data_IF_597253574254
#
_entry.id   IF_597253574254
#
_cell.length_a   1.000
_cell.length_b   1.000
_cell.length_c   1.000
_cell.angle_alpha   90.00
_cell.angle_beta   90.00
_cell.angle_gamma   90.00
#
_symmetry.space_group_name_H-M   'P 1'
#
loop_
_entity.id
_entity.type
_entity.pdbx_description
1 polymer ?
#
# COMPACT_ATOMS: atom_id res chain seq x y z
N UNK A 1 -12.76 6.02 11.11
CA UNK A 1 -12.52 7.01 10.27
C UNK A 1 -12.57 6.03 8.75
N UNK A 2 -12.59 6.28 7.66
CA UNK A 2 -13.01 5.57 6.41
C UNK A 2 -11.60 5.91 5.56
N UNK A 3 -10.80 4.75 5.58
CA UNK A 3 -9.48 4.49 5.02
C UNK A 3 -9.75 5.00 3.58
N UNK A 4 -11.00 4.71 2.96
CA UNK A 4 -10.98 5.14 1.27
C UNK A 4 -11.16 6.18 1.25
N UNK A 5 -11.99 7.46 1.87
CA UNK A 5 -12.00 8.61 1.66
C UNK A 5 -10.15 9.08 2.09
N UNK A 6 -9.87 9.31 3.31
CA UNK A 6 -8.52 9.61 3.88
C UNK A 6 -7.95 9.12 1.99
N UNK A 7 -7.21 8.05 2.01
CA UNK A 7 -6.47 7.85 0.45
C UNK A 7 -6.66 8.48 -0.65
N UNK A 8 -8.05 8.40 -0.90
CA UNK A 8 -8.61 9.28 -2.10
C UNK A 8 -7.58 10.42 -1.78
N UNK A 9 -8.48 11.09 -0.70
CA UNK A 9 -7.48 12.87 -0.60
C UNK A 9 -6.44 12.54 -0.83
N UNK A 10 -5.07 12.07 -0.06
CA UNK A 10 -4.25 11.92 -0.33
C UNK A 10 -3.84 12.10 -1.52
N UNK A 11 -4.47 10.98 -2.78
CA UNK A 11 -3.58 10.80 -3.98
C UNK A 11 -3.84 11.80 -4.65
N UNK A 12 -4.41 13.38 -4.07
CA UNK A 12 -4.92 14.07 -4.59
C UNK A 12 -3.18 15.17 -4.85
N UNK A 13 -2.36 14.96 -3.34
CA UNK A 13 -1.13 15.12 -3.50
C UNK A 13 -0.03 14.23 -4.38
N UNK A 14 0.32 15.40 -5.17
CA UNK A 14 1.54 15.34 -6.54
C UNK A 14 2.85 14.80 -6.45
N UNK A 15 2.86 15.32 -4.69
CA UNK A 15 4.15 14.91 -4.02
C UNK A 15 4.26 13.59 -3.75
N UNK A 16 3.42 12.96 -3.30
CA UNK A 16 3.09 11.09 -3.10
C UNK A 16 3.06 10.45 -4.00
N UNK A 17 3.57 9.52 -4.08
CA UNK A 17 4.03 8.71 -5.10
C UNK A 17 3.29 7.37 -4.98
N UNK A 18 2.90 7.18 -3.73
CA UNK A 18 2.40 5.61 -3.35
C UNK A 18 1.93 6.10 -2.18
N UNK A 19 0.76 4.85 -1.57
CA UNK A 19 0.15 5.08 -0.75
C UNK A 19 0.03 3.51 0.05
N UNK A 20 0.46 3.43 1.11
CA UNK A 20 0.73 1.79 2.16
C UNK A 20 -0.45 2.05 2.95
N UNK A 21 -1.18 0.80 3.21
CA UNK A 21 -2.13 1.02 4.27
C UNK A 21 -1.92 -0.57 4.88
N UNK A 22 -1.67 -0.67 6.31
CA UNK A 22 -1.48 -1.85 6.63
C UNK A 22 -2.16 -1.89 8.37
N UNK A 23 -2.10 -3.29 8.28
CA UNK A 23 -2.97 -3.32 9.79
C UNK A 23 -2.06 -4.48 10.26
N UNK A 24 -1.70 -3.91 11.82
CA UNK A 24 -0.81 -5.18 12.52
C UNK A 24 -1.36 -5.75 13.34
N UNK A 25 -1.44 -7.23 13.69
CA UNK A 25 -3.00 -7.96 14.45
C UNK A 25 -1.68 -8.25 15.63
N UNK A 26 -1.83 -7.97 16.86
CA UNK A 26 -0.94 -8.77 17.69
C UNK A 26 0.10 -7.65 18.18
N UNK A 27 0.61 -7.94 19.19
CA UNK A 27 1.88 -7.75 19.61
C UNK A 27 2.81 -7.58 19.16
N UNK A 28 3.06 -9.36 18.75
CA UNK A 28 4.06 -9.90 17.77
C UNK A 28 4.33 -9.39 16.35
N UNK A 29 2.97 -8.95 15.69
CA UNK A 29 2.73 -8.72 14.81
C UNK A 29 3.36 -6.61 14.89
N UNK A 30 3.78 -6.14 15.87
CA UNK A 30 4.37 -4.92 16.07
C UNK A 30 3.26 -3.52 16.02
N UNK A 31 1.75 -4.79 17.04
CA UNK A 31 0.86 -3.86 17.13
C UNK A 31 1.38 -2.66 18.67
N UNK A 32 1.14 -2.04 18.18
CA UNK A 32 1.40 -0.63 20.23
C UNK A 32 -0.26 -0.68 20.95
N UNK A 33 -1.08 -1.25 20.22
CA UNK A 33 -2.38 -0.93 21.02
C UNK A 33 -2.76 -2.24 20.58
N UNK A 34 -4.01 -2.56 21.86
CA UNK A 34 -4.92 -3.42 21.99
C UNK A 34 -6.24 -3.60 20.74
N UNK A 35 -6.06 -2.03 20.84
CA UNK A 35 -7.22 -1.75 20.35
C UNK A 35 -7.19 -1.85 18.29
N UNK A 36 -8.28 -2.35 17.57
CA UNK A 36 -7.98 -2.64 16.04
C UNK A 36 -7.54 -1.54 15.67
N UNK A 37 -6.61 -1.48 14.63
CA UNK A 37 -6.71 0.28 13.82
C UNK A 37 -5.53 -0.03 12.78
N UNK A 38 -5.43 0.72 12.34
CA UNK A 38 -4.95 0.72 10.22
C UNK A 38 -4.01 1.82 10.73
N UNK A 39 -2.93 1.44 9.76
CA UNK A 39 -2.30 3.11 9.80
C UNK A 39 -1.87 3.66 8.05
N UNK A 40 -1.79 4.38 7.89
CA UNK A 40 -1.20 5.16 6.39
C UNK A 40 -0.45 5.59 6.12
N UNK A 41 0.47 5.14 5.05
CA UNK A 41 1.79 5.83 5.06
C UNK A 41 1.27 6.65 3.67
N UNK A 42 2.16 7.48 3.53
CA UNK A 42 2.03 8.66 2.18
C UNK A 42 4.09 8.87 2.41
N UNK A 43 3.65 8.20 0.93
CA UNK A 43 5.34 8.30 0.70
C UNK A 43 5.82 8.69 -0.76
N UNK A 44 7.08 9.76 -1.20
CA UNK A 44 7.41 10.23 -1.99
C UNK A 44 8.33 9.56 -3.48
N UNK A 45 8.14 8.46 -3.15
CA UNK A 45 8.82 7.21 -3.54
C UNK A 45 7.79 6.28 -3.74
N UNK A 46 8.07 5.64 -5.01
CA UNK A 46 7.33 4.12 -5.30
C UNK A 46 8.84 3.13 -4.43
N UNK A 47 8.45 2.19 -3.33
CA UNK A 47 9.36 1.43 -2.92
C UNK A 47 9.42 -0.03 -4.07
N UNK A 48 10.41 -0.43 -3.90
CA UNK A 48 11.00 -1.14 -4.82
C UNK A 48 10.77 -2.77 -5.13
N UNK A 49 9.98 -3.09 -3.61
CA UNK A 49 9.39 -4.61 -3.55
C UNK A 49 7.78 -4.29 -4.99
N UNK A 50 7.20 -3.28 -4.79
CA UNK A 50 5.84 -2.62 -5.64
C UNK A 50 6.20 -2.74 -6.77
N UNK A 51 7.80 -2.29 -7.09
CA UNK A 51 7.90 -1.90 -8.79
C UNK A 51 8.51 -3.48 -9.29
N UNK A 52 9.11 -4.02 -8.56
CA UNK A 52 9.11 -5.72 -8.43
C UNK A 52 7.89 -6.13 -9.03
N UNK A 53 7.26 -6.01 -7.91
CA UNK A 53 5.47 -6.91 -8.49
C UNK A 53 4.95 -6.27 -9.81
N UNK A 54 4.75 -4.79 -9.95
CA UNK A 54 4.70 -5.01 -10.80
C UNK A 54 5.46 -5.25 -12.15
N UNK A 55 6.48 -5.37 -12.35
CA UNK A 55 7.47 -5.95 -13.50
C UNK A 55 7.14 -7.13 -13.85
N UNK A 56 7.46 -8.01 -12.98
CA UNK A 56 6.58 -9.62 -12.47
C UNK A 56 5.22 -9.81 -13.51
N UNK A 57 4.24 -8.82 -12.45
CA UNK A 57 2.95 -9.46 -13.19
C UNK A 57 2.91 -8.75 -14.72
N UNK A 58 3.30 -7.30 -15.09
CA UNK A 58 3.42 -7.41 -16.62
C UNK A 58 3.95 -8.42 -17.72
N UNK A 59 4.96 -9.01 -16.99
CA UNK A 59 5.98 -10.47 -17.63
C UNK A 59 5.02 -11.30 -17.92
N UNK A 60 4.30 -11.47 -16.95
CA UNK A 60 3.29 -12.38 -16.65
C UNK A 60 1.99 -12.36 -17.77
N UNK A 61 1.32 -11.28 -17.70
CA UNK A 61 -0.12 -10.76 -18.56
C UNK A 61 0.42 -10.93 -19.73
N UNK A 62 2.01 -10.11 -20.40
CA UNK A 62 2.52 -10.29 -21.70
C UNK A 62 2.73 -11.98 -22.30
N UNK A 63 3.10 -12.69 -21.16
CA UNK A 63 3.30 -14.26 -21.78
C UNK A 63 1.76 -14.79 -22.01
N UNK A 64 1.06 -14.53 -21.01
CA UNK A 64 -0.56 -15.50 -20.84
C UNK A 64 -1.52 -14.72 -20.80
N UNK A 65 -1.69 -13.55 -21.62
CA UNK A 65 -2.67 -12.58 -21.48
C UNK A 65 -3.47 -12.90 -20.17
N UNK A 66 -3.27 -13.39 -19.11
CA UNK A 66 -4.03 -13.37 -17.73
C UNK A 66 -3.35 -12.17 -16.80
N UNK A 67 -3.96 -11.90 -16.30
CA UNK A 67 -4.18 -10.96 -14.72
C UNK A 67 -3.65 -12.13 -13.58
#
# INVERSE_FOLDING_TARGET
>A
MNLRYTQKELSKDLNLRFIHIIVNHGKEAGASLDHPHSQLFGLPIVPDFVMDELDGSKKYYNKFKKC
#
